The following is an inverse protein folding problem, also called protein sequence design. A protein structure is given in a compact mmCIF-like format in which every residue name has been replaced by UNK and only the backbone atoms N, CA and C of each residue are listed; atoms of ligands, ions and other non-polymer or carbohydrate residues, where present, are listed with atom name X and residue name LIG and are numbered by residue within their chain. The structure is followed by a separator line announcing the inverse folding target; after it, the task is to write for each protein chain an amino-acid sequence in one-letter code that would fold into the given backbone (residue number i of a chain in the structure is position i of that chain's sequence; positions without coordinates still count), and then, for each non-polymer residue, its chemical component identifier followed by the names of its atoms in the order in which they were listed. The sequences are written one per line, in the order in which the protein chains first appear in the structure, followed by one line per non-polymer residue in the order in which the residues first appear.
data_IF_324447181022
#
_entry.id   IF_324447181022
#
_cell.length_a   1.000
_cell.length_b   1.000
_cell.length_c   1.000
_cell.angle_alpha   90.00
_cell.angle_beta   90.00
_cell.angle_gamma   90.00
#
_symmetry.space_group_name_H-M   'P 1'
#
loop_
_entity.id
_entity.type
_entity.pdbx_description
1 polymer ?
#
# COMPACT_ATOMS: atom_id res chain seq x y z
N UNK A 1 -54.22 -0.95 46.98
CA UNK A 1 -53.52 -2.31 46.98
C UNK A 1 -52.60 -2.55 45.55
N UNK A 2 -51.93 -1.82 45.55
CA UNK A 2 -50.26 -2.31 46.15
C UNK A 2 -49.73 -3.18 44.86
N UNK A 3 -49.74 -2.83 43.52
CA UNK A 3 -48.63 -3.68 42.99
C UNK A 3 -47.26 -2.51 42.52
N UNK A 4 -46.37 -2.97 43.66
CA UNK A 4 -44.92 -2.27 43.81
C UNK A 4 -44.53 -3.48 42.83
N UNK A 5 -43.24 -2.46 41.84
CA UNK A 5 -42.24 -3.37 41.39
C UNK A 5 -42.36 -2.91 39.92
N UNK A 6 -41.11 -1.80 39.23
CA UNK A 6 -40.48 -1.17 39.62
C UNK A 6 -39.40 -2.15 40.32
N UNK A 7 -38.94 -2.78 39.65
CA UNK A 7 -37.37 -3.54 39.41
C UNK A 7 -37.23 -4.26 38.11
N UNK A 8 -36.29 -4.11 37.41
CA UNK A 8 -35.96 -4.55 35.92
C UNK A 8 -35.69 -3.57 34.77
N UNK A 9 -35.68 -1.94 35.08
CA UNK A 9 -34.96 -1.23 34.18
C UNK A 9 -33.82 -1.46 34.40
N UNK A 10 -33.02 -1.92 33.57
CA UNK A 10 -31.03 -2.07 33.66
C UNK A 10 -30.10 -3.40 33.54
N UNK A 11 -30.51 -4.74 33.13
CA UNK A 11 -29.84 -5.36 32.19
C UNK A 11 -29.67 -5.20 30.81
N UNK A 12 -29.65 -4.75 30.14
CA UNK A 12 -28.31 -4.15 29.16
C UNK A 12 -28.19 -5.15 28.09
N UNK A 13 -28.50 -4.55 27.12
CA UNK A 13 -28.27 -3.79 25.95
C UNK A 13 -27.52 -5.23 25.13
N UNK A 14 -28.27 -5.83 24.34
CA UNK A 14 -27.50 -7.04 23.49
C UNK A 14 -28.53 -6.36 21.78
N UNK A 15 -29.82 -5.51 21.85
CA UNK A 15 -31.01 -6.28 20.88
C UNK A 15 -31.42 -5.03 19.95
N UNK A 16 -30.05 -4.32 20.02
CA UNK A 16 -30.74 -2.68 19.56
C UNK A 16 -29.16 -2.19 19.16
N UNK A 17 -28.84 -2.08 17.48
CA UNK A 17 -27.89 -1.82 16.65
C UNK A 17 -26.56 -2.14 16.98
N UNK A 18 -26.56 -3.12 15.65
CA UNK A 18 -25.06 -3.18 14.89
C UNK A 18 -25.17 -1.79 13.62
N UNK A 19 -25.12 -0.88 14.22
CA UNK A 19 -25.04 0.20 13.64
C UNK A 19 -23.78 1.24 14.17
N UNK A 20 -23.00 1.00 14.94
CA UNK A 20 -21.56 1.19 15.10
C UNK A 20 -20.96 0.77 13.83
N UNK A 21 -20.91 1.26 12.92
CA UNK A 21 -19.80 1.91 11.81
C UNK A 21 -18.64 1.02 12.15
N UNK A 22 -18.85 -0.26 11.17
CA UNK A 22 -17.27 -1.31 10.89
C UNK A 22 -16.78 -0.96 9.93
N UNK A 23 -16.91 1.09 9.80
CA UNK A 23 -15.46 1.32 9.05
C UNK A 23 -14.42 1.34 9.64
N UNK A 24 -13.90 1.06 10.87
CA UNK A 24 -12.70 1.35 11.61
C UNK A 24 -11.77 -0.20 11.39
N UNK A 25 -12.68 -1.18 10.92
CA UNK A 25 -11.84 -2.09 10.59
C UNK A 25 -11.12 -2.69 9.23
N UNK A 26 -12.44 -2.22 8.64
CA UNK A 26 -12.49 -2.49 6.72
C UNK A 26 -11.25 -1.87 6.57
N UNK A 27 -11.19 -0.18 6.44
CA UNK A 27 -9.58 0.20 6.60
C UNK A 27 -8.41 -0.18 7.22
N UNK A 28 -8.26 -0.98 7.94
CA UNK A 28 -6.56 -1.57 8.92
C UNK A 28 -6.74 -2.75 8.06
N UNK A 29 -7.65 -3.44 7.40
CA UNK A 29 -7.61 -4.96 5.95
C UNK A 29 -6.76 -4.11 5.34
N UNK A 30 -8.01 -2.95 4.55
CA UNK A 30 -7.36 -2.30 2.94
C UNK A 30 -6.35 -2.04 3.47
N UNK A 31 -5.48 -1.25 3.83
CA UNK A 31 -4.36 -0.83 3.92
C UNK A 31 -3.23 -1.62 4.31
N UNK A 32 -3.65 -3.23 4.48
CA UNK A 32 -2.55 -4.51 4.76
C UNK A 32 -2.26 -5.02 3.33
N UNK A 33 -3.27 -4.98 2.70
CA UNK A 33 -3.61 -5.67 1.50
C UNK A 33 -2.90 -5.29 0.37
N UNK A 34 -2.51 -4.14 0.49
CA UNK A 34 -1.79 -3.29 -0.37
C UNK A 34 -0.18 -3.72 -0.29
N UNK A 35 -0.01 -4.62 0.59
CA UNK A 35 1.58 -5.18 0.71
C UNK A 35 2.19 -6.01 0.24
N UNK A 36 0.70 -6.81 0.30
CA UNK A 36 1.29 -8.25 -0.56
C UNK A 36 -0.12 -8.71 -1.79
N UNK A 37 0.44 -8.17 -3.36
CA UNK A 37 0.13 -8.23 -4.39
C UNK A 37 1.13 -9.62 -4.81
N UNK A 38 1.45 -10.36 -4.08
CA UNK A 38 2.31 -12.12 -4.07
C UNK A 38 1.14 -12.36 -5.25
N UNK A 39 0.66 -11.68 -6.91
CA UNK A 39 0.95 -12.58 -7.92
C UNK A 39 1.96 -12.69 -8.80
N UNK A 40 2.40 -13.77 -8.28
CA UNK A 40 2.91 -15.23 -9.65
C UNK A 40 4.24 -14.54 -10.60
N UNK A 41 5.29 -15.68 -10.46
CA UNK A 41 6.05 -16.34 -11.62
C UNK A 41 6.81 -14.62 -12.29
N UNK A 42 7.97 -14.32 -11.68
CA UNK A 42 9.15 -14.00 -12.29
C UNK A 42 8.56 -12.44 -13.28
N UNK A 43 7.94 -11.42 -12.43
CA UNK A 43 7.31 -10.60 -13.04
C UNK A 43 7.78 -9.61 -12.76
N UNK A 44 8.38 -7.88 -13.76
CA UNK A 44 9.23 -7.05 -13.61
C UNK A 44 8.59 -6.75 -12.63
N UNK A 45 8.95 -5.98 -11.50
CA UNK A 45 8.53 -5.13 -10.35
C UNK A 45 8.28 -3.30 -11.22
N UNK A 46 7.25 -3.45 -10.99
CA UNK A 46 6.67 -2.18 -11.21
C UNK A 46 7.12 -0.67 -10.89
N UNK A 47 7.75 0.27 -10.85
CA UNK A 47 8.24 1.25 -10.49
C UNK A 47 7.15 2.34 -10.11
N UNK A 48 5.77 2.26 -10.30
CA UNK A 48 5.09 3.19 -9.81
C UNK A 48 4.27 2.45 -8.81
N UNK A 49 4.54 1.47 -8.62
CA UNK A 49 3.61 0.71 -7.45
C UNK A 49 4.29 0.04 -6.57
N UNK A 50 5.66 -0.38 -6.90
CA UNK A 50 6.75 -0.43 -6.15
C UNK A 50 6.80 -0.34 -4.44
N UNK A 51 6.68 -0.91 -3.70
CA UNK A 51 6.93 -0.35 -2.32
C UNK A 51 8.55 -0.41 -2.04
N UNK A 52 8.49 0.83 -0.90
CA UNK A 52 9.99 0.81 -0.87
C UNK A 52 11.04 0.14 -0.39
N UNK A 53 10.61 -1.33 0.05
CA UNK A 53 11.28 -2.70 0.45
C UNK A 53 11.55 -3.02 -0.84
N UNK A 54 10.88 -3.42 -1.67
CA UNK A 54 11.19 -4.06 -2.88
C UNK A 54 11.84 -3.07 -3.72
N UNK A 55 11.80 -1.63 -4.29
CA UNK A 55 12.85 -0.62 -4.57
C UNK A 55 14.38 -1.72 -4.17
N UNK A 56 14.59 -1.31 -2.90
CA UNK A 56 15.79 -2.00 -2.23
C UNK A 56 16.49 -3.12 -2.67
N UNK A 57 15.59 -3.88 -2.90
CA UNK A 57 15.80 -5.11 -2.81
C UNK A 57 16.67 -5.52 -4.32
N UNK A 58 16.33 -4.25 -5.72
CA UNK A 58 17.23 -4.25 -7.09
C UNK A 58 18.69 -4.06 -6.70
N UNK A 59 19.42 -4.71 -7.50
CA UNK A 59 20.91 -4.22 -7.51
C UNK A 59 21.46 -2.57 -7.94
N UNK A 60 22.24 -1.93 -7.03
CA UNK A 60 22.45 -0.88 -6.86
C UNK A 60 21.81 -0.23 -6.05
N UNK A 61 20.21 -0.33 -5.98
CA UNK A 61 19.37 0.77 -5.57
C UNK A 61 19.76 0.45 -3.81
N UNK A 62 20.49 1.69 -3.63
CA UNK A 62 20.24 2.48 -1.97
C UNK A 62 18.80 2.68 -1.42
N UNK A 63 18.47 2.80 -0.23
CA UNK A 63 17.37 3.70 0.38
C UNK A 63 17.64 4.73 0.17
N UNK A 64 18.38 5.92 -0.29
CA UNK A 64 18.11 7.23 -0.41
C UNK A 64 17.28 6.90 -1.77
N UNK A 65 17.93 6.49 -2.98
CA UNK A 65 17.61 6.14 -4.51
C UNK A 65 16.46 5.73 -4.18
N UNK A 66 15.52 4.46 -3.52
CA UNK A 66 14.35 4.01 -3.31
C UNK A 66 13.24 5.51 -2.91
N UNK A 67 13.80 5.84 -1.54
CA UNK A 67 13.09 7.13 -2.02
C UNK A 67 13.05 8.31 -2.59
N UNK A 68 14.04 8.60 -3.15
CA UNK A 68 13.87 9.52 -4.27
C UNK A 68 12.67 8.88 -5.74
N UNK A 69 12.97 7.73 -6.20
CA UNK A 69 11.88 6.82 -6.78
C UNK A 69 10.65 7.18 -6.40
N UNK A 70 10.58 6.74 -4.62
CA UNK A 70 9.14 6.99 -4.31
C UNK A 70 8.33 8.30 -4.86
N UNK A 71 8.91 9.73 -4.04
CA UNK A 71 8.98 11.01 -4.16
C UNK A 71 8.75 11.30 -5.33
N UNK A 72 9.16 10.73 -6.66
CA UNK A 72 9.50 11.90 -7.88
C UNK A 72 8.47 10.62 -9.19
N UNK A 73 7.26 9.84 -8.48
CA UNK A 73 6.17 9.25 -9.19
C UNK A 73 4.82 10.41 -9.43
N UNK A 74 4.50 10.18 -10.52
CA UNK A 74 4.65 8.82 -11.18
C UNK A 74 5.44 9.10 -12.78
N UNK A 75 6.15 7.83 -13.05
CA UNK A 75 7.15 8.09 -14.09
C UNK A 75 5.81 7.14 -15.55
N UNK A 76 6.10 7.39 -16.55
CA UNK A 76 5.42 7.01 -17.96
C UNK A 76 6.65 6.20 -18.12
N UNK A 77 8.12 6.38 -18.82
CA UNK A 77 8.85 5.42 -19.14
C UNK A 77 9.72 5.19 -18.02
N UNK A 78 10.88 4.15 -18.21
CA UNK A 78 12.17 4.05 -17.75
C UNK A 78 13.04 5.10 -17.66
N UNK A 79 13.39 5.66 -19.10
CA UNK A 79 14.14 7.11 -19.22
C UNK A 79 14.01 7.73 -17.99
N UNK A 80 13.02 8.37 -17.97
CA UNK A 80 12.50 9.30 -16.84
C UNK A 80 13.38 9.36 -15.31
N UNK A 81 13.77 8.19 -15.18
CA UNK A 81 14.05 7.97 -14.17
C UNK A 81 15.49 8.70 -14.82
N UNK A 82 16.00 8.69 -15.22
CA UNK A 82 17.04 8.98 -16.22
C UNK A 82 16.99 10.89 -16.17
N UNK A 83 16.27 11.41 -16.60
CA UNK A 83 15.40 12.50 -17.48
C UNK A 83 15.25 13.45 -15.97
N UNK A 84 15.19 12.52 -14.79
CA UNK A 84 14.64 13.67 -13.61
C UNK A 84 15.58 13.35 -12.73
N UNK A 85 16.87 13.11 -12.84
CA UNK A 85 18.05 12.36 -11.88
C UNK A 85 17.76 12.07 -10.73
N UNK A 86 16.72 11.06 -11.17
CA UNK A 86 16.25 9.74 -10.02
C UNK A 86 17.10 8.86 -9.75
N UNK A 87 17.45 8.22 -11.06
CA UNK A 87 18.70 6.91 -11.30
C UNK A 87 19.94 7.33 -12.29
N UNK A 88 20.86 7.17 -11.75
CA UNK A 88 22.32 7.09 -12.88
C UNK A 88 21.82 6.08 -14.10
N UNK A 89 22.31 6.76 -15.28
CA UNK A 89 22.63 5.62 -16.67
C UNK A 89 23.00 4.14 -16.11
N UNK A 90 24.08 4.17 -15.24
CA UNK A 90 24.84 2.76 -14.86
C UNK A 90 23.79 2.12 -13.76
N UNK A 91 22.95 2.31 -12.64
CA UNK A 91 22.03 1.78 -12.00
C UNK A 91 20.76 1.62 -12.73
N UNK A 92 20.03 1.90 -14.08
CA UNK A 92 19.38 1.92 -14.61
C UNK A 92 19.58 0.58 -15.54
N UNK A 93 20.44 0.76 -16.03
CA UNK A 93 21.13 -0.49 -16.76
C UNK A 93 20.93 -1.89 -15.85
N UNK A 94 21.31 -1.76 -14.87
CA UNK A 94 21.54 -3.11 -13.60
C UNK A 94 19.80 -3.62 -13.61
N UNK A 95 19.07 -2.33 -12.90
CA UNK A 95 17.67 -2.76 -13.21
C UNK A 95 16.65 -3.39 -13.93
N UNK A 96 17.24 -3.07 -14.79
CA UNK A 96 16.14 -2.66 -16.28
C UNK A 96 15.74 -4.30 -16.68
N UNK A 97 16.05 -5.21 -16.46
CA UNK A 97 15.84 -6.30 -17.05
C UNK A 97 14.62 -7.02 -15.55
N UNK A 98 14.97 -6.54 -14.36
CA UNK A 98 13.88 -6.37 -13.38
C UNK A 98 12.55 -5.66 -13.46
N UNK A 99 13.06 -4.53 -13.71
CA UNK A 99 11.76 -3.46 -13.64
C UNK A 99 11.47 -3.27 -15.04
N UNK A 100 10.02 -2.87 -14.56
CA UNK A 100 9.36 -1.84 -15.64
C UNK A 100 8.26 -0.78 -15.25
N UNK A 101 7.84 -0.06 -16.22
CA UNK A 101 6.59 0.85 -15.77
C UNK A 101 5.46 0.28 -16.48
N UNK A 102 4.53 0.48 -16.04
CA UNK A 102 2.88 0.34 -16.73
C UNK A 102 2.15 2.00 -16.94
N UNK A 103 2.08 1.93 -17.97
CA UNK A 103 1.70 3.53 -18.43
C UNK A 103 0.57 3.66 -17.84
N UNK A 104 0.06 4.81 -16.83
CA UNK A 104 -1.42 5.10 -16.79
C UNK A 104 -1.30 5.69 -18.20
N UNK A 105 -2.21 5.54 -18.89
CA UNK A 105 -2.96 5.87 -20.06
C UNK A 105 -3.51 6.89 -19.90
#
# INVERSE_FOLDING_TARGET
MKWIALWLVCVVGIVLYPAMSNGWLERRLAAEERGVNSKSVASKLDINTASMRELQRLPGISPEVAERVVRNRPYHKLDELIVRNVLGRKELARIKEWVRVNGVQ
#
